data_IF_760324587754
#
_entry.id   IF_760324587754
#
_cell.length_a   1.000
_cell.length_b   1.000
_cell.length_c   1.000
_cell.angle_alpha   90.00
_cell.angle_beta   90.00
_cell.angle_gamma   90.00
#
_symmetry.space_group_name_H-M   'P 1'
#
loop_
_entity.id
_entity.type
_entity.pdbx_description
1 polymer ?
#
# COMPACT_ATOMS: atom_id res chain seq x y z
N UNK A 1 2.99 -14.95 -22.21
CA UNK A 1 1.93 -13.43 -22.28
C UNK A 1 2.86 -13.08 -21.51
N UNK A 2 3.67 -12.00 -21.68
CA UNK A 2 5.01 -11.04 -21.07
C UNK A 2 4.49 -10.72 -19.18
N UNK A 3 5.41 -11.12 -18.46
CA UNK A 3 5.21 -10.55 -17.40
C UNK A 3 4.42 -9.36 -17.10
N UNK A 4 3.24 -9.49 -16.61
CA UNK A 4 2.83 -8.11 -16.98
C UNK A 4 2.57 -7.48 -15.55
N UNK A 5 3.83 -7.44 -14.97
CA UNK A 5 3.56 -6.75 -13.55
C UNK A 5 5.14 -5.73 -13.79
N UNK A 6 4.88 -4.30 -13.77
CA UNK A 6 5.96 -3.10 -13.64
C UNK A 6 6.72 -2.81 -12.39
N UNK A 7 7.18 -2.14 -12.75
CA UNK A 7 7.92 -1.61 -11.64
C UNK A 7 7.11 -0.61 -10.90
N UNK A 8 6.85 -0.11 -9.68
CA UNK A 8 6.13 0.80 -8.77
C UNK A 8 7.26 1.68 -7.24
N UNK A 9 7.29 2.95 -7.96
CA UNK A 9 8.04 3.48 -7.53
C UNK A 9 7.09 4.29 -5.92
N UNK A 10 7.61 4.31 -4.90
CA UNK A 10 6.66 5.07 -3.46
C UNK A 10 8.26 5.54 -2.44
N UNK A 11 7.56 6.76 -2.68
CA UNK A 11 8.35 8.15 -2.06
C UNK A 11 7.56 8.60 -0.82
N UNK A 12 7.78 8.26 0.42
CA UNK A 12 7.09 8.39 1.81
C UNK A 12 8.23 9.78 2.49
N UNK A 13 7.11 10.87 2.78
CA UNK A 13 7.26 11.94 3.46
C UNK A 13 8.10 11.45 5.28
N UNK A 14 7.68 10.45 5.92
CA UNK A 14 8.44 9.50 6.30
C UNK A 14 9.35 9.02 6.42
N UNK A 15 10.26 8.66 7.03
CA UNK A 15 11.33 7.70 7.10
C UNK A 15 10.74 5.92 7.34
N UNK A 16 10.37 6.11 8.27
CA UNK A 16 9.84 4.81 9.29
C UNK A 16 8.42 4.18 9.03
N UNK A 17 7.41 4.97 9.57
CA UNK A 17 5.98 4.38 9.69
C UNK A 17 5.10 4.22 8.56
N UNK A 18 5.45 4.73 7.03
CA UNK A 18 4.77 4.89 6.21
C UNK A 18 5.51 3.77 5.21
N UNK A 19 7.05 3.76 4.85
CA UNK A 19 8.02 2.82 4.61
C UNK A 19 7.76 1.61 4.85
N UNK A 20 7.71 1.32 6.59
CA UNK A 20 7.85 0.23 7.28
C UNK A 20 6.01 -0.66 6.39
N UNK A 21 5.28 0.32 6.76
CA UNK A 21 3.80 -0.20 6.36
C UNK A 21 3.83 -1.14 5.07
N UNK A 22 4.37 -0.57 4.05
CA UNK A 22 4.39 -0.86 2.85
C UNK A 22 5.64 -1.75 2.16
N UNK A 23 6.64 -1.58 2.68
CA UNK A 23 7.41 -2.49 2.95
C UNK A 23 6.69 -4.26 3.00
N UNK A 24 5.60 -4.67 3.40
CA UNK A 24 4.84 -6.10 3.56
C UNK A 24 4.43 -6.28 1.82
N UNK A 25 4.51 -5.60 0.85
CA UNK A 25 3.94 -5.82 -0.59
C UNK A 25 5.29 -6.46 -1.03
N UNK A 26 6.37 -5.24 -0.69
CA UNK A 26 7.48 -6.17 -1.18
C UNK A 26 8.41 -7.59 -0.78
N UNK A 27 7.93 -8.21 0.39
CA UNK A 27 8.11 -9.09 1.21
C UNK A 27 7.53 -10.43 0.73
N UNK A 28 5.92 -10.10 0.56
CA UNK A 28 4.82 -10.90 -0.19
C UNK A 28 5.63 -10.89 -1.69
N UNK A 29 6.19 -9.86 -3.32
CA UNK A 29 6.39 -10.69 -4.18
C UNK A 29 7.99 -11.06 -3.60
N UNK A 30 8.65 -11.51 -2.77
CA UNK A 30 9.72 -12.33 -2.64
C UNK A 30 9.26 -13.39 -2.37
N UNK A 31 8.36 -13.62 -1.44
CA UNK A 31 7.74 -15.43 -1.38
C UNK A 31 7.30 -15.65 -2.41
N UNK A 32 6.20 -14.74 -3.02
CA UNK A 32 5.83 -15.33 -4.11
C UNK A 32 6.60 -15.67 -5.50
N UNK A 33 7.78 -15.00 -5.34
CA UNK A 33 9.12 -15.96 -6.24
C UNK A 33 9.45 -17.00 -5.45
N UNK A 34 9.35 -16.90 -4.03
CA UNK A 34 10.29 -18.34 -3.31
C UNK A 34 9.68 -19.26 -3.83
N UNK A 35 7.98 -19.25 -3.78
CA UNK A 35 6.69 -20.35 -3.99
C UNK A 35 7.02 -20.21 -5.47
N UNK A 36 7.25 -20.07 -6.56
CA UNK A 36 7.05 -20.10 -7.97
C UNK A 36 7.13 -21.22 -8.26
N UNK A 37 5.94 -22.38 -8.87
CA UNK A 37 6.32 -23.25 -10.05
C UNK A 37 7.41 -23.27 -10.93
N UNK A 38 7.92 -22.18 -10.96
CA UNK A 38 8.99 -22.45 -12.73
C UNK A 38 9.63 -21.12 -12.43
N UNK A 39 11.54 -21.34 -12.24
CA UNK A 39 12.11 -19.97 -12.46
C UNK A 39 11.63 -19.14 -14.01
N UNK A 40 11.10 -19.75 -14.90
CA UNK A 40 10.91 -18.92 -16.10
C UNK A 40 9.48 -19.42 -16.65
N UNK A 41 8.75 -17.97 -16.26
CA UNK A 41 7.41 -18.04 -17.10
C UNK A 41 7.06 -17.29 -18.02
N UNK A 42 7.10 -17.53 -19.17
CA UNK A 42 6.81 -16.91 -20.29
C UNK A 42 7.77 -16.19 -21.36
N UNK A 43 9.31 -17.03 -21.12
CA UNK A 43 10.13 -16.72 -21.46
C UNK A 43 11.16 -15.59 -20.77
N UNK A 44 10.85 -15.31 -19.22
CA UNK A 44 11.10 -14.17 -18.49
C UNK A 44 11.72 -14.96 -17.08
N UNK A 45 13.11 -14.83 -16.73
CA UNK A 45 13.54 -15.58 -15.21
C UNK A 45 12.98 -15.05 -14.09
N UNK A 46 12.12 -15.23 -13.55
CA UNK A 46 11.17 -14.88 -12.59
C UNK A 46 12.14 -14.41 -10.77
N UNK A 47 13.42 -15.42 -11.23
CA UNK A 47 14.91 -14.61 -10.41
C UNK A 47 15.55 -13.52 -10.76
N UNK A 48 14.95 -12.98 -11.92
CA UNK A 48 15.85 -11.99 -12.33
C UNK A 48 15.17 -10.58 -12.15
N UNK A 49 13.92 -10.70 -11.92
CA UNK A 49 13.13 -9.70 -11.66
C UNK A 49 13.02 -8.94 -10.69
N UNK A 50 13.74 -7.98 -10.66
CA UNK A 50 14.78 -7.25 -9.39
C UNK A 50 13.14 -6.08 -9.36
N UNK A 51 13.45 -5.15 -7.42
CA UNK A 51 12.58 -4.36 -6.90
C UNK A 51 11.58 -3.84 -7.64
N UNK A 52 10.72 -4.60 -7.55
CA UNK A 52 9.20 -4.70 -8.21
C UNK A 52 8.65 -3.31 -7.60
N UNK A 53 8.70 -3.08 -6.69
CA UNK A 53 8.17 -2.18 -5.35
C UNK A 53 9.52 -1.43 -4.68
N UNK A 54 9.71 0.00 -5.53
CA UNK A 54 11.03 0.74 -4.62
C UNK A 54 10.05 1.23 -3.67
N UNK A 55 10.87 1.27 -2.38
CA UNK A 55 10.05 2.44 -1.44
C UNK A 55 11.22 3.57 -0.54
N UNK A 56 11.16 4.55 -0.67
CA UNK A 56 12.43 5.65 0.02
C UNK A 56 11.20 6.27 1.23
N UNK A 57 11.82 6.38 2.30
CA UNK A 57 11.55 7.44 3.36
C UNK A 57 12.90 8.48 3.16
N UNK A 58 12.44 9.76 3.80
CA UNK A 58 12.81 10.66 3.32
C UNK A 58 13.32 11.99 4.05
N UNK A 59 12.21 12.31 4.81
CA UNK A 59 12.37 12.85 6.40
C UNK A 59 11.97 14.28 5.40
N UNK A 60 11.45 14.36 4.62
CA UNK A 60 11.60 15.93 3.60
C UNK A 60 9.69 15.89 3.60
N UNK A 61 9.48 17.52 3.27
CA UNK A 61 8.54 18.19 3.70
C UNK A 61 7.72 18.23 2.33
N UNK A 62 6.24 17.81 1.83
CA UNK A 62 5.27 18.29 0.51
C UNK A 62 6.28 18.64 -0.28
N UNK A 63 6.45 20.40 -1.24
CA UNK A 63 7.25 20.11 -2.19
C UNK A 63 8.33 19.40 -2.45
N UNK A 64 9.04 19.36 -1.48
CA UNK A 64 10.90 19.18 -1.60
C UNK A 64 10.78 17.17 -1.77
N UNK A 65 10.12 16.56 -1.23
CA UNK A 65 9.44 15.21 -1.35
C UNK A 65 9.20 15.08 -2.74
N UNK A 66 8.66 15.70 -3.79
CA UNK A 66 8.09 15.72 -5.17
C UNK A 66 9.11 16.03 -5.86
N UNK A 67 9.96 17.11 -5.60
CA UNK A 67 10.81 17.19 -6.56
C UNK A 67 12.38 15.84 -5.75
N UNK A 68 12.29 15.12 -5.08
CA UNK A 68 13.25 14.35 -4.44
C UNK A 68 12.24 13.37 -5.37
N UNK A 69 11.21 12.80 -5.45
CA UNK A 69 10.65 11.81 -5.92
C UNK A 69 10.87 11.78 -7.67
N UNK A 70 10.66 12.95 -8.42
CA UNK A 70 10.85 12.97 -9.78
C UNK A 70 12.50 12.70 -10.29
N UNK A 71 13.78 13.07 -8.99
CA UNK A 71 14.78 12.79 -9.54
C UNK A 71 15.43 11.45 -9.19
N UNK A 72 14.33 10.71 -8.08
CA UNK A 72 14.63 9.07 -8.15
C UNK A 72 14.01 8.25 -9.64
N UNK A 73 13.08 8.77 -9.91
CA UNK A 73 11.88 8.35 -11.17
C UNK A 73 13.13 8.64 -12.28
N UNK A 74 13.65 9.98 -12.20
CA UNK A 74 14.37 10.48 -13.56
C UNK A 74 16.05 9.34 -13.44
N UNK A 75 16.53 9.66 -12.60
CA UNK A 75 18.27 9.01 -12.06
C UNK A 75 18.26 6.94 -12.18
N UNK A 76 16.48 6.41 -12.49
CA UNK A 76 16.98 4.91 -13.01
C UNK A 76 16.74 4.82 -14.38
N UNK A 77 17.52 3.70 -14.76
CA UNK A 77 17.72 3.00 -15.74
C UNK A 77 16.53 2.50 -16.30
N UNK A 78 15.20 2.13 -15.46
CA UNK A 78 14.33 1.45 -16.23
C UNK A 78 12.94 2.25 -15.31
N UNK A 79 12.44 2.30 -16.10
CA UNK A 79 10.74 3.44 -15.54
C UNK A 79 9.88 2.91 -14.91
N UNK A 80 9.55 3.27 -13.84
CA UNK A 80 8.21 2.95 -13.44
C UNK A 80 6.85 2.91 -14.03
N UNK A 81 6.53 1.82 -13.31
CA UNK A 81 4.73 1.72 -14.46
C UNK A 81 3.65 2.36 -13.44
N UNK A 82 3.96 3.11 -11.82
CA UNK A 82 3.39 3.74 -11.02
C UNK A 82 4.97 4.37 -10.48
N UNK A 83 4.36 5.44 -9.65
CA UNK A 83 5.10 5.89 -8.82
C UNK A 83 3.82 7.31 -7.87
N UNK A 84 4.32 6.98 -7.04
CA UNK A 84 3.15 7.04 -5.78
C UNK A 84 4.49 8.36 -4.47
N UNK A 85 3.80 9.20 -4.27
CA UNK A 85 4.04 10.11 -3.36
C UNK A 85 3.54 10.01 -2.07
N UNK A 86 3.37 9.70 -0.94
CA UNK A 86 3.24 9.37 0.08
C UNK A 86 3.45 10.44 1.45
N UNK A 87 2.28 11.68 1.60
CA UNK A 87 2.55 12.58 2.61
C UNK A 87 1.52 12.14 3.84
N UNK A 88 2.59 12.36 4.77
CA UNK A 88 2.20 13.00 6.46
C UNK A 88 1.21 14.27 6.32
N UNK A 89 0.55 14.15 6.99
CA UNK A 89 -0.21 15.58 7.07
C UNK A 89 1.06 16.32 8.57
N UNK A 90 1.93 17.50 8.11
CA UNK A 90 2.84 17.76 9.24
C UNK A 90 3.24 18.98 8.52
N UNK A 91 2.86 20.29 9.73
CA UNK A 91 3.31 21.85 9.88
C UNK A 91 3.08 22.68 9.16
N UNK A 92 3.14 22.44 7.42
CA UNK A 92 3.13 23.59 6.45
C UNK A 92 1.84 23.51 5.31
N UNK A 93 0.38 23.84 5.96
CA UNK A 93 -0.98 23.51 5.28
C UNK A 93 -0.86 24.28 3.82
N UNK A 94 -0.11 25.55 3.97
CA UNK A 94 0.07 26.44 3.06
C UNK A 94 0.82 25.53 1.60
N UNK A 95 1.43 24.63 1.87
CA UNK A 95 2.57 23.66 1.10
C UNK A 95 1.65 22.79 0.30
N UNK A 96 0.89 22.40 1.26
CA UNK A 96 0.10 20.70 0.90
C UNK A 96 -0.54 20.49 -0.34
N UNK A 97 -1.38 21.58 -0.50
CA UNK A 97 -2.34 21.43 -1.61
C UNK A 97 -1.50 21.59 -2.99
N UNK A 98 -0.28 22.97 -2.90
CA UNK A 98 0.37 22.84 -4.03
C UNK A 98 1.21 21.54 -4.15
N UNK A 99 1.76 20.63 -2.88
CA UNK A 99 2.49 19.44 -3.54
C UNK A 99 1.96 18.26 -4.36
N UNK A 100 0.82 18.11 -3.88
CA UNK A 100 -0.77 17.57 -4.40
C UNK A 100 -0.62 17.66 -5.54
N UNK A 101 -0.98 18.90 -5.74
CA UNK A 101 -1.07 19.17 -7.70
C UNK A 101 -0.03 19.26 -8.39
N UNK A 102 1.59 19.42 -8.00
CA UNK A 102 2.63 19.03 -8.66
C UNK A 102 3.51 17.82 -8.36
N UNK A 103 2.66 17.09 -7.60
CA UNK A 103 3.09 15.52 -7.90
C UNK A 103 2.32 14.88 -9.26
N UNK A 104 0.46 15.54 -9.02
CA UNK A 104 0.18 15.11 -10.31
C UNK A 104 0.20 15.53 -11.58
N UNK A 105 1.16 16.55 -11.45
CA UNK A 105 1.05 17.09 -12.71
C UNK A 105 2.55 16.81 -12.96
N UNK A 106 3.19 15.71 -12.37
CA UNK A 106 4.47 15.08 -12.83
C UNK A 106 4.31 13.35 -13.36
N UNK A 107 3.16 13.49 -13.50
CA UNK A 107 2.60 11.52 -13.30
C UNK A 107 2.84 10.85 -11.99
N UNK A 108 2.78 11.42 -10.99
CA UNK A 108 2.69 11.15 -9.57
C UNK A 108 1.54 10.95 -9.14
N UNK A 109 0.91 9.51 -8.79
CA UNK A 109 -0.22 9.39 -7.79
C UNK A 109 0.32 9.41 -6.81
N UNK A 110 -0.72 9.95 -5.61
CA UNK A 110 -0.64 10.37 -4.28
C UNK A 110 -1.81 9.80 -3.05
N UNK A 111 -0.57 9.01 -2.35
CA UNK A 111 -1.39 9.31 -1.21
C UNK A 111 -1.24 9.79 0.33
N UNK A 112 -2.17 10.41 1.12
CA UNK A 112 -1.70 10.89 2.23
C UNK A 112 -3.09 10.46 3.71
N UNK A 113 -2.56 10.66 4.46
CA UNK A 113 -3.98 10.75 5.98
C UNK A 113 -3.84 12.47 6.54
N UNK A 114 -4.80 12.81 6.80
CA UNK A 114 -5.18 14.12 7.75
C UNK A 114 -5.80 13.51 9.03
N UNK A 115 -5.24 13.98 9.87
CA UNK A 115 -3.83 14.58 10.04
C UNK A 115 -2.93 13.63 10.35
N UNK A 116 -3.10 12.49 10.53
CA UNK A 116 -1.80 11.31 10.94
C UNK A 116 -2.31 10.56 10.05
N UNK A 117 -0.58 9.30 9.55
CA UNK A 117 -0.82 8.21 9.31
C UNK A 117 -2.14 7.17 9.78
N UNK A 118 -1.94 7.12 11.04
CA UNK A 118 -2.86 6.29 12.29
C UNK A 118 -4.44 6.38 11.38
N UNK A 119 -4.69 7.35 11.39
CA UNK A 119 -6.21 7.32 10.73
C UNK A 119 -6.10 5.83 10.14
N UNK A 120 -5.58 5.88 8.87
CA UNK A 120 -5.39 4.63 8.06
C UNK A 120 -5.26 3.25 9.12
N UNK A 121 -4.41 3.18 10.34
CA UNK A 121 -4.42 2.06 11.21
C UNK A 121 -5.86 1.57 11.92
N UNK A 122 -6.28 3.02 12.23
CA UNK A 122 -7.67 2.86 13.13
C UNK A 122 -8.23 2.23 11.99
N UNK A 123 -8.38 2.76 10.93
CA UNK A 123 -9.80 2.33 9.75
C UNK A 123 -10.31 0.70 9.46
N UNK A 124 -8.96 0.29 9.82
CA UNK A 124 -8.89 -1.18 10.01
C UNK A 124 -9.87 -2.25 11.32
N UNK A 125 -9.84 -1.22 11.96
CA UNK A 125 -11.22 -1.73 13.04
C UNK A 125 -12.29 -1.06 12.93
N UNK A 126 -12.47 0.58 12.68
CA UNK A 126 -13.66 0.55 12.95
C UNK A 126 -13.42 2.87 12.08
N UNK A 127 -14.90 2.84 11.64
CA UNK A 127 -15.04 3.79 10.70
C UNK A 127 -14.47 4.97 11.62
N UNK A 128 -14.53 6.23 11.81
CA UNK A 128 -13.76 7.62 12.67
C UNK A 128 -14.29 8.77 12.00
N UNK A 129 -15.28 9.14 12.41
CA UNK A 129 -16.17 10.65 11.78
C UNK A 129 -15.57 12.51 12.15
N UNK A 130 -14.94 11.48 13.48
CA UNK A 130 -14.14 13.06 14.73
C UNK A 130 -12.81 12.88 14.02
N UNK A 131 -12.54 14.08 14.35
CA UNK A 131 -10.93 14.42 14.22
C UNK A 131 -10.47 14.04 15.37
N UNK A 132 -9.11 13.19 15.60
CA UNK A 132 -8.45 12.47 16.65
C UNK A 132 -7.23 13.54 16.49
N UNK A 133 -6.69 13.74 17.45
CA UNK A 133 -5.10 14.38 17.49
C UNK A 133 -4.37 12.63 17.00
N UNK A 134 -3.09 12.95 17.07
CA UNK A 134 -1.83 12.04 17.76
C UNK A 134 -1.53 10.98 18.34
N UNK A 135 -2.18 12.20 19.64
CA UNK A 135 -2.03 11.34 21.28
C UNK A 135 -2.76 10.33 21.14
N UNK A 136 -4.24 11.03 20.86
CA UNK A 136 -5.44 10.08 20.70
C UNK A 136 -5.75 8.81 20.18
N UNK A 137 -4.99 9.07 18.63
CA UNK A 137 -4.91 8.02 18.04
C UNK A 137 -3.49 7.21 19.07
N UNK A 138 -2.53 7.20 19.61
CA UNK A 138 -1.91 6.69 20.69
C UNK A 138 -2.26 5.63 21.45
N UNK A 139 -3.45 6.55 21.88
CA UNK A 139 -4.16 5.69 23.37
C UNK A 139 -4.99 4.88 22.68
N UNK A 140 -5.98 5.38 21.59
CA UNK A 140 -7.29 4.11 20.65
C UNK A 140 -6.67 3.31 20.49
N UNK A 141 -5.29 3.13 18.98
CA UNK A 141 -4.56 1.82 18.92
C UNK A 141 -4.06 0.84 19.94
N UNK A 142 -3.10 1.78 21.12
CA UNK A 142 -2.62 1.08 22.42
C UNK A 142 -4.02 0.29 23.27
N UNK A 143 -5.04 0.44 23.23
CA UNK A 143 -6.36 -0.11 23.19
C UNK A 143 -6.74 -1.05 22.46
N UNK A 144 -6.72 -0.77 21.24
CA UNK A 144 -7.51 -1.53 19.89
C UNK A 144 -6.58 -2.62 19.81
N UNK A 145 -5.14 -2.66 20.06
CA UNK A 145 -4.02 -3.66 19.75
C UNK A 145 -3.94 -4.81 21.07
N UNK A 146 -4.34 -3.93 22.07
CA UNK A 146 -3.92 -4.54 23.12
C UNK A 146 -2.96 -4.86 23.74
N UNK A 147 -1.48 -3.62 23.28
CA UNK A 147 -0.70 -3.62 23.53
C UNK A 147 -0.13 -1.98 23.33
N UNK A 148 1.15 -1.48 23.64
CA UNK A 148 0.91 -0.24 23.69
C UNK A 148 2.14 -0.14 22.02
N UNK A 149 1.15 0.91 21.07
CA UNK A 149 1.15 1.36 20.05
C UNK A 149 2.36 1.70 20.37
N UNK A 150 3.55 1.68 18.97
CA UNK A 150 4.69 1.89 18.56
C UNK A 150 4.84 2.42 17.58
N UNK A 151 5.13 3.97 16.98
CA UNK A 151 4.89 4.81 15.86
C UNK A 151 5.40 3.87 14.53
N UNK A 152 6.67 3.39 14.51
CA UNK A 152 7.50 3.02 13.82
C UNK A 152 8.07 1.12 13.95
N UNK A 153 6.88 0.07 14.26
CA UNK A 153 6.87 -0.37 14.33
C UNK A 153 6.95 -1.43 13.26
N UNK A 154 7.91 -1.91 12.97
CA UNK A 154 7.88 -2.58 10.94
C UNK A 154 7.13 -3.72 11.04
N UNK A 155 6.81 -4.37 11.99
CA UNK A 155 5.19 -5.34 11.76
C UNK A 155 4.37 -4.61 12.24
N UNK A 156 3.52 -3.37 12.45
CA UNK A 156 2.23 -3.01 12.18
C UNK A 156 1.41 -3.11 11.37
N UNK A 157 2.01 -3.77 10.36
CA UNK A 157 0.80 -4.54 9.16
C UNK A 157 0.70 -5.28 9.53
N UNK A 158 1.37 -6.35 9.71
CA UNK A 158 1.44 -8.16 10.05
C UNK A 158 0.29 -7.78 11.33
N UNK A 159 0.55 -7.16 12.21
CA UNK A 159 -0.28 -6.71 13.50
C UNK A 159 -1.88 -6.72 13.22
N UNK A 160 -1.53 -5.56 12.48
CA UNK A 160 -3.29 -5.68 11.52
C UNK A 160 -4.15 -6.65 10.97
N UNK A 161 -2.75 -7.35 10.31
CA UNK A 161 -3.50 -8.90 9.26
C UNK A 161 -4.10 -9.61 10.30
N UNK A 162 -3.04 -10.03 11.42
CA UNK A 162 -3.65 -11.25 12.26
C UNK A 162 -4.66 -10.75 13.38
N UNK A 163 -4.97 -9.51 13.64
CA UNK A 163 -5.71 -9.12 14.69
C UNK A 163 -7.49 -9.43 14.38
N UNK A 164 -7.97 -10.16 15.09
CA UNK A 164 -9.26 -10.55 15.02
C UNK A 164 -10.44 -9.57 14.80
N UNK A 165 -10.40 -8.92 14.72
CA UNK A 165 -11.01 -7.16 14.88
C UNK A 165 -10.20 -6.27 13.85
N UNK A 166 -9.69 -6.69 13.10
CA UNK A 166 -8.94 -5.74 12.17
C UNK A 166 -9.23 -6.09 10.91
N UNK A 167 -9.47 -5.24 10.04
CA UNK A 167 -9.83 -6.06 8.51
C UNK A 167 -9.30 -4.79 7.34
N UNK A 168 -8.36 -4.91 6.35
CA UNK A 168 -8.48 -4.33 5.34
C UNK A 168 -9.27 -3.78 4.63
N UNK A 169 -10.20 -4.78 4.36
CA UNK A 169 -11.46 -4.17 3.02
C UNK A 169 -12.35 -3.46 4.05
N UNK A 170 -12.64 -3.42 5.36
CA UNK A 170 -13.47 -2.44 6.30
C UNK A 170 -12.73 -1.22 5.84
N UNK A 171 -10.95 -1.18 6.15
CA UNK A 171 -10.47 0.22 6.06
C UNK A 171 -10.15 0.68 4.62
N UNK A 172 -10.57 -0.09 3.51
CA UNK A 172 -10.70 0.32 2.46
C UNK A 172 -11.94 1.12 2.29
N UNK A 173 -13.11 0.11 2.55
CA UNK A 173 -14.31 1.04 2.42
C UNK A 173 -14.49 2.23 3.72
N UNK A 174 -13.97 2.21 4.77
CA UNK A 174 -14.14 3.23 5.74
C UNK A 174 -13.52 4.64 5.10
N UNK A 175 -12.37 4.35 4.32
CA UNK A 175 -11.29 5.54 3.69
C UNK A 175 -12.51 6.05 2.51
N UNK A 176 -12.72 5.25 1.80
CA UNK A 176 -13.92 5.34 0.83
C UNK A 176 -14.79 6.42 0.91
N UNK A 177 -15.39 6.16 2.04
CA UNK A 177 -16.84 6.88 2.64
C UNK A 177 -16.15 7.78 3.69
N UNK A 178 -15.09 8.12 3.96
CA UNK A 178 -14.56 9.54 4.47
C UNK A 178 -14.58 10.58 3.37
N UNK A 179 -13.75 9.83 1.98
CA UNK A 179 -13.85 10.82 1.00
C UNK A 179 -14.80 11.47 0.20
N UNK A 180 -15.97 10.87 0.33
CA UNK A 180 -17.32 11.00 -0.38
C UNK A 180 -17.84 12.67 -0.22
N UNK A 181 -17.37 13.24 0.88
CA UNK A 181 -17.91 14.56 1.32
C UNK A 181 -16.64 15.71 0.29
N UNK A 182 -15.62 15.21 -0.14
CA UNK A 182 -14.58 16.03 -0.43
C UNK A 182 -14.62 15.81 -2.17
N UNK A 183 -15.37 14.74 -3.02
CA UNK A 183 -14.84 14.62 -4.15
C UNK A 183 -14.48 15.46 -5.61
N UNK A 184 -14.97 16.88 -4.69
CA UNK A 184 -15.42 18.16 -5.47
C UNK A 184 -14.39 18.76 -5.25
N UNK A 185 -13.61 18.93 -4.35
CA UNK A 185 -12.57 19.96 -3.70
C UNK A 185 -11.56 19.51 -3.49
N UNK A 186 -10.38 20.89 -3.79
CA UNK A 186 -9.20 20.59 -4.10
C UNK A 186 -8.53 20.83 -3.34
N UNK A 187 -9.16 21.30 -1.86
CA UNK A 187 -8.93 21.39 -0.34
C UNK A 187 -8.27 20.32 0.53
N UNK A 188 -7.10 19.99 -0.49
CA UNK A 188 -6.73 18.66 0.68
C UNK A 188 -6.26 18.83 1.94
N UNK A 189 -5.91 19.97 2.12
CA UNK A 189 -5.38 20.46 3.95
C UNK A 189 -6.37 20.49 4.68
N UNK A 190 -7.60 20.73 4.27
CA UNK A 190 -9.28 21.34 5.28
C UNK A 190 -9.55 19.97 4.96
N UNK A 191 -9.64 18.68 4.49
CA UNK A 191 -10.41 17.28 4.33
C UNK A 191 -9.86 16.50 5.24
N UNK A 192 -10.35 16.44 6.48
CA UNK A 192 -9.96 15.81 8.15
C UNK A 192 -11.44 15.51 8.68
N UNK A 193 -11.73 14.09 9.02
CA UNK A 193 -10.97 13.07 8.83
C UNK A 193 -10.73 12.98 7.01
N UNK A 194 -9.52 12.22 6.73
CA UNK A 194 -9.70 12.07 4.74
C UNK A 194 -8.31 11.26 4.68
N UNK A 195 -8.43 9.86 4.05
CA UNK A 195 -7.19 9.63 3.79
C UNK A 195 -7.20 8.79 2.67
N UNK A 196 -6.10 8.97 1.23
CA UNK A 196 -5.90 8.37 0.29
C UNK A 196 -5.42 6.86 0.26
N UNK A 197 -4.65 6.61 1.03
CA UNK A 197 -3.80 5.62 1.62
C UNK A 197 -4.53 4.05 1.07
N UNK A 198 -6.03 4.08 0.98
CA UNK A 198 -6.54 3.11 -0.04
C UNK A 198 -6.78 2.95 -1.16
N UNK A 199 -5.87 3.64 -2.08
CA UNK A 199 -5.55 4.11 -3.70
C UNK A 199 -4.39 3.24 -3.83
N UNK A 200 -3.55 3.67 -3.37
CA UNK A 200 -2.26 2.80 -3.06
C UNK A 200 -2.20 1.27 -2.51
N UNK A 201 -2.87 1.37 -1.50
CA UNK A 201 -2.96 -0.34 -1.44
C UNK A 201 -3.61 -1.19 -2.49
N UNK A 202 -4.85 -0.48 -2.77
CA UNK A 202 -5.80 -1.13 -3.85
C UNK A 202 -5.06 -1.70 -4.90
N UNK A 203 -4.16 -0.78 -5.36
CA UNK A 203 -3.10 -0.94 -6.49
C UNK A 203 -2.12 -1.64 -6.22
N UNK A 204 -1.09 -1.73 -4.63
CA UNK A 204 -0.26 -2.82 -4.68
C UNK A 204 -1.29 -4.13 -4.04
N UNK A 205 -2.14 -4.63 -3.77
CA UNK A 205 -3.00 -5.51 -3.87
C UNK A 205 -2.98 -5.88 -5.48
N UNK A 206 -3.21 -5.47 -6.55
CA UNK A 206 -3.88 -5.73 -7.63
C UNK A 206 -2.49 -6.04 -8.54
N UNK A 207 -1.39 -4.97 -8.01
CA UNK A 207 0.00 -5.95 -8.00
C UNK A 207 0.70 -6.99 -8.09
N UNK A 208 0.80 -7.07 -6.60
CA UNK A 208 0.94 -8.42 -6.19
C UNK A 208 -0.10 -9.43 -6.51
N UNK A 209 -1.12 -9.50 -6.74
CA UNK A 209 -2.37 -10.82 -7.20
C UNK A 209 -2.29 -11.08 -8.90
N UNK A 210 -1.94 -10.10 -9.58
CA UNK A 210 -1.59 -10.38 -11.09
C UNK A 210 -0.26 -11.42 -11.17
N UNK A 211 1.33 -10.67 -9.81
CA UNK A 211 2.30 -11.30 -10.38
C UNK A 211 1.96 -12.73 -9.57
N UNK A 212 1.14 -13.17 -8.32
CA UNK A 212 0.84 -14.06 -8.18
C UNK A 212 0.00 -15.25 -9.03
N UNK A 213 -1.03 -15.23 -9.39
CA UNK A 213 -1.56 -15.40 -10.64
C UNK A 213 -0.07 -15.66 -11.54
N UNK A 214 0.67 -15.04 -12.22
CA UNK A 214 1.40 -15.77 -13.19
C UNK A 214 2.20 -16.30 -12.93
N UNK A 215 3.18 -16.67 -11.74
CA UNK A 215 4.15 -17.18 -11.52
C UNK A 215 3.56 -18.23 -10.02
N UNK A 216 3.03 -18.34 -9.21
CA UNK A 216 2.20 -18.78 -7.92
C UNK A 216 1.35 -18.82 -7.86
N UNK A 217 0.15 -19.70 -8.61
CA UNK A 217 -1.00 -19.63 -8.40
C UNK A 217 -1.81 -20.51 -7.28
N UNK A 218 -0.82 -21.06 -6.31
CA UNK A 218 -1.53 -21.55 -5.09
C UNK A 218 -1.34 -20.85 -3.72
N UNK A 219 0.39 -19.76 -3.78
CA UNK A 219 0.20 -18.94 -3.47
C UNK A 219 -0.91 -17.92 -2.77
N UNK A 220 -1.09 -18.54 -1.34
CA UNK A 220 -2.09 -17.49 -0.19
C UNK A 220 -1.84 -16.39 0.13
N UNK A 221 -2.69 -15.37 -0.25
CA UNK A 221 -2.77 -13.82 0.01
C UNK A 221 -3.83 -13.76 0.80
N UNK A 222 -3.26 -12.81 1.64
CA UNK A 222 -4.86 -12.65 3.28
C UNK A 222 -5.40 -11.57 3.06
N UNK A 223 -5.92 -10.99 1.61
CA UNK A 223 -7.10 -10.28 1.28
C UNK A 223 -7.35 -11.05 -0.36
N UNK A 224 -8.72 -10.52 -0.15
CA UNK A 224 -9.66 -11.00 -1.38
C UNK A 224 -9.13 -10.72 -2.75
N UNK A 225 -9.20 -11.31 -3.93
CA UNK A 225 -8.52 -10.73 -4.98
C UNK A 225 -10.37 -11.47 -6.09
N UNK A 226 -10.70 -10.60 -6.88
CA UNK A 226 -11.60 -11.02 -7.84
C UNK A 226 -10.84 -11.33 -9.40
N UNK A 227 -10.44 -12.37 -9.61
CA UNK A 227 -9.74 -12.76 -10.62
C UNK A 227 -9.60 -13.75 -11.82
N UNK A 228 -10.49 -13.59 -12.81
CA UNK A 228 -10.98 -14.65 -13.85
C UNK A 228 -9.85 -16.34 -13.74
N UNK A 229 -8.19 -15.90 -13.67
CA UNK A 229 -7.66 -16.91 -13.31
C UNK A 229 -7.08 -17.38 -11.76
N UNK A 230 -7.93 -17.15 -11.06
CA UNK A 230 -8.08 -17.47 -9.57
C UNK A 230 -8.91 -18.20 -10.08
N UNK A 231 -9.80 -18.10 -10.52
CA UNK A 231 -11.24 -18.96 -10.34
C UNK A 231 -10.92 -20.52 -11.16
N UNK A 232 -10.05 -20.54 -11.76
CA UNK A 232 -9.51 -21.67 -12.69
C UNK A 232 -8.54 -22.62 -11.37
N UNK A 233 -7.68 -21.75 -10.79
CA UNK A 233 -6.83 -22.32 -9.35
C UNK A 233 -7.48 -22.94 -8.74
N UNK A 234 -8.65 -22.17 -8.04
CA UNK A 234 -9.88 -23.11 -7.35
C UNK A 234 -10.36 -24.33 -7.66
N UNK A 235 -9.85 -25.02 -8.73
CA UNK A 235 -10.71 -26.41 -9.63
C UNK A 235 -9.78 -27.11 -9.82
N UNK A 236 -8.77 -27.03 -8.87
CA UNK A 236 -7.99 -28.32 -8.93
C UNK A 236 -8.98 -29.74 -8.20
N UNK A 237 -9.01 -30.45 -9.30
CA UNK A 237 -10.10 -32.06 -8.44
C UNK A 237 -9.21 -32.32 -6.67
N UNK A 238 -9.83 -32.70 -5.51
CA UNK A 238 -9.09 -33.54 -4.93
C UNK A 238 -7.92 -34.83 -5.61
N UNK A 239 -7.19 -34.83 -4.91
CA UNK A 239 -6.57 -35.88 -5.18
C UNK A 239 -7.04 -37.30 -5.23
N UNK A 240 -6.92 -37.91 -6.39
CA UNK A 240 -7.11 -38.99 -6.76
C UNK A 240 -6.02 -40.06 -6.40
N UNK A 241 -7.03 -40.22 -5.06
CA UNK A 241 -5.72 -41.58 -4.27
C UNK A 241 -5.76 -42.68 -5.69
N UNK A 242 -4.67 -42.82 -6.16
CA UNK A 242 -4.74 -44.11 -6.59
C UNK A 242 -4.05 -45.02 -5.30
N UNK A 243 -5.08 -46.25 -5.23
CA UNK A 243 -5.15 -47.16 -3.94
C UNK A 243 -4.29 -48.81 -5.02
N UNK A 244 -2.96 -48.94 -5.08
CA UNK A 244 -2.73 -50.19 -5.29
C UNK A 244 -3.01 -51.37 -4.45
#
# INVERSE_FOLDING_TARGET
MPLAVGRVLIVCEGEETEPNYFRWWQKQLENIRGAAKSKVVSGINVKNFGDEIKIKGKGRNTISLVEKAIDIRNQESIDYTQAWCVFDYDSFRENYNPAIRKARANDFEVAYSNDAFELWYWLHFDYLQSRTSRTEYKEKLTKRLGEEYEKNDPKMYEKLLKHPDADQQQAIKNAKKLNLPYKNSEKYADHNPSTTVFELVESLNEHVWRFRCQVAPDYKLPYPHDCKDCDKSAKLPPLILVLF
#
